data_IF_645960138106
#
_entry.id   IF_645960138106
#
_cell.length_a   1.000
_cell.length_b   1.000
_cell.length_c   1.000
_cell.angle_alpha   90.00
_cell.angle_beta   90.00
_cell.angle_gamma   90.00
#
_symmetry.space_group_name_H-M   'P 1'
#
loop_
_entity.id
_entity.type
_entity.pdbx_description
1 polymer ?
#
# COMPACT_ATOMS: atom_id res chain seq x y z
N UNK A 1 -57.17 46.29 -9.79
CA UNK A 1 -55.83 46.16 -9.20
C UNK A 1 -55.03 44.71 -8.67
N UNK A 2 -55.78 43.74 -8.27
CA UNK A 2 -55.51 42.75 -7.44
C UNK A 2 -54.61 41.85 -8.43
N UNK A 3 -55.29 41.91 -10.07
CA UNK A 3 -54.28 40.89 -11.13
C UNK A 3 -53.28 41.35 -11.41
N UNK A 4 -52.99 42.70 -11.29
CA UNK A 4 -51.64 43.33 -11.47
C UNK A 4 -50.50 42.31 -9.93
N UNK A 5 -50.99 43.10 -8.86
CA UNK A 5 -49.79 42.14 -8.29
C UNK A 5 -49.28 40.59 -8.20
N UNK A 6 -50.34 40.17 -8.33
CA UNK A 6 -50.34 38.25 -8.74
C UNK A 6 -49.56 38.54 -9.76
N UNK A 7 -49.45 39.24 -11.02
CA UNK A 7 -48.52 38.69 -11.64
C UNK A 7 -47.01 39.92 -11.68
N UNK A 8 -46.96 40.48 -10.61
CA UNK A 8 -45.53 41.36 -10.33
C UNK A 8 -45.34 40.10 -9.25
N UNK A 9 -46.04 39.70 -8.29
CA UNK A 9 -45.63 38.61 -7.18
C UNK A 9 -44.75 37.50 -8.22
N UNK A 10 -45.82 37.20 -9.04
CA UNK A 10 -44.57 35.60 -9.82
C UNK A 10 -43.73 35.97 -10.74
N UNK A 11 -43.64 37.17 -11.35
CA UNK A 11 -42.11 37.78 -12.01
C UNK A 11 -41.37 37.71 -11.16
N UNK A 12 -41.50 38.07 -9.53
CA UNK A 12 -40.44 38.34 -8.65
C UNK A 12 -39.97 37.39 -7.99
N UNK A 13 -40.96 36.47 -7.84
CA UNK A 13 -40.67 35.00 -7.40
C UNK A 13 -39.78 34.10 -8.37
N UNK A 14 -40.26 34.17 -9.58
CA UNK A 14 -39.60 33.93 -10.58
C UNK A 14 -37.91 34.58 -11.10
N UNK A 15 -37.89 35.43 -10.80
CA UNK A 15 -36.05 36.41 -10.61
C UNK A 15 -35.84 35.66 -8.98
N UNK A 16 -36.11 35.56 -8.22
CA UNK A 16 -35.72 34.82 -7.00
C UNK A 16 -35.25 33.66 -7.20
N UNK A 17 -36.05 32.77 -7.56
CA UNK A 17 -35.63 31.35 -7.53
C UNK A 17 -34.47 31.28 -9.25
N UNK A 18 -34.96 32.10 -10.22
CA UNK A 18 -33.09 32.25 -11.26
C UNK A 18 -32.00 32.45 -10.60
N UNK A 19 -32.32 33.65 -9.59
CA UNK A 19 -30.97 34.04 -8.53
C UNK A 19 -30.14 33.26 -8.30
N UNK A 20 -31.06 32.62 -7.12
CA UNK A 20 -31.10 31.21 -6.02
C UNK A 20 -30.49 29.92 -6.83
N UNK A 21 -30.82 29.81 -8.15
CA UNK A 21 -30.20 28.94 -9.14
C UNK A 21 -28.77 28.68 -9.48
N UNK A 22 -28.81 30.50 -9.89
CA UNK A 22 -27.43 30.83 -10.20
C UNK A 22 -26.26 30.43 -9.38
N UNK A 23 -26.97 31.50 -8.32
CA UNK A 23 -25.76 31.31 -7.10
C UNK A 23 -25.33 29.88 -6.87
N UNK A 24 -26.38 28.85 -6.16
CA UNK A 24 -26.31 27.67 -6.41
C UNK A 24 -25.52 27.09 -7.47
N UNK A 25 -25.42 27.13 -8.79
CA UNK A 25 -24.59 26.65 -9.90
C UNK A 25 -22.96 27.58 -9.57
N UNK A 26 -23.14 27.97 -9.17
CA UNK A 26 -21.80 29.05 -9.12
C UNK A 26 -20.81 28.44 -7.52
N UNK A 27 -21.63 28.33 -7.03
CA UNK A 27 -21.46 27.56 -5.52
C UNK A 27 -20.66 26.40 -5.93
N UNK A 28 -21.33 25.17 -6.40
CA UNK A 28 -21.55 23.95 -6.98
C UNK A 28 -20.13 24.03 -8.02
N UNK A 29 -20.03 25.11 -9.21
CA UNK A 29 -18.55 25.20 -9.60
C UNK A 29 -17.35 25.42 -8.97
N UNK A 30 -17.29 26.85 -7.74
CA UNK A 30 -16.18 27.11 -7.43
C UNK A 30 -15.84 25.74 -6.40
N UNK A 31 -17.07 24.80 -5.76
CA UNK A 31 -16.62 24.08 -4.26
C UNK A 31 -16.09 22.66 -5.50
N UNK A 32 -16.52 22.11 -6.63
CA UNK A 32 -15.88 21.23 -7.38
C UNK A 32 -14.22 21.76 -7.95
N UNK A 33 -14.37 22.84 -8.22
CA UNK A 33 -12.88 23.58 -8.79
C UNK A 33 -11.96 23.35 -7.38
N UNK A 34 -12.37 23.64 -6.39
CA UNK A 34 -11.66 24.04 -5.26
C UNK A 34 -11.38 22.38 -4.71
N UNK A 35 -12.27 21.34 -4.68
CA UNK A 35 -11.70 20.37 -4.40
C UNK A 35 -10.68 19.46 -5.18
N UNK A 36 -11.29 19.69 -6.55
CA UNK A 36 -10.01 19.48 -7.36
C UNK A 36 -8.22 19.09 -7.40
N UNK A 37 -8.69 20.97 -7.13
CA UNK A 37 -7.14 22.01 -6.82
C UNK A 37 -6.46 20.74 -5.02
N UNK A 38 -7.28 20.60 -4.98
CA UNK A 38 -6.81 20.05 -3.26
C UNK A 38 -6.16 18.44 -3.77
N UNK A 39 -7.29 17.72 -4.04
CA UNK A 39 -6.71 15.96 -4.18
C UNK A 39 -6.12 16.35 -5.15
N UNK A 40 -5.48 17.07 -6.60
CA UNK A 40 -4.10 17.43 -6.73
C UNK A 40 -2.93 17.47 -6.19
N UNK A 41 -2.74 18.86 -5.25
CA UNK A 41 -2.16 19.40 -4.83
C UNK A 41 -1.52 18.21 -3.30
N UNK A 42 -2.61 17.45 -2.97
CA UNK A 42 -2.52 16.00 -1.70
C UNK A 42 -1.69 15.14 -2.67
N UNK A 43 -2.12 14.63 -3.85
CA UNK A 43 -1.48 14.06 -4.86
C UNK A 43 0.39 14.24 -4.61
N UNK A 44 0.44 15.30 -4.88
CA UNK A 44 1.56 16.04 -5.57
C UNK A 44 2.70 15.73 -4.07
N UNK A 45 2.49 16.26 -2.53
CA UNK A 45 2.97 16.23 -1.59
C UNK A 45 3.41 14.43 -1.45
N UNK A 46 2.46 13.47 -1.78
CA UNK A 46 2.96 12.04 -1.47
C UNK A 46 3.87 11.46 -3.19
N UNK A 47 3.89 12.30 -3.78
CA UNK A 47 5.00 12.23 -4.91
C UNK A 47 6.12 11.86 -4.40
N UNK A 48 7.07 10.25 -4.33
CA UNK A 48 8.35 9.95 -4.00
C UNK A 48 9.13 10.31 -5.37
N UNK A 49 10.47 11.29 -4.94
CA UNK A 49 11.24 11.83 -6.22
C UNK A 49 12.58 11.67 -5.99
N UNK A 50 13.46 11.05 -7.18
CA UNK A 50 14.75 10.59 -6.55
C UNK A 50 14.54 9.54 -5.90
N UNK A 51 13.96 8.66 -6.31
CA UNK A 51 14.19 7.45 -5.44
C UNK A 51 15.61 6.31 -5.97
N UNK A 52 15.62 6.44 -6.84
CA UNK A 52 16.98 5.60 -7.79
C UNK A 52 16.17 4.42 -7.93
N UNK A 53 17.21 3.51 -8.01
CA UNK A 53 17.22 2.18 -8.71
C UNK A 53 17.40 1.29 -7.48
N UNK A 54 16.12 1.23 -6.84
CA UNK A 54 16.10 0.36 -5.51
C UNK A 54 15.39 -1.16 -6.32
N UNK A 55 16.48 -2.11 -5.99
CA UNK A 55 16.65 -3.54 -6.70
C UNK A 55 16.13 -4.21 -5.14
N UNK A 56 15.00 -5.15 -5.70
CA UNK A 56 14.52 -6.02 -4.27
C UNK A 56 14.98 -7.78 -4.84
N UNK A 57 14.94 -8.32 -3.65
CA UNK A 57 15.01 -9.83 -4.37
C UNK A 57 14.21 -10.66 -3.26
N UNK A 58 13.40 -12.16 -3.70
CA UNK A 58 13.05 -12.49 -2.46
C UNK A 58 13.27 -13.98 -2.92
N UNK A 59 13.24 -15.15 -1.99
CA UNK A 59 13.82 -16.97 -1.84
C UNK A 59 12.56 -17.03 -1.07
N UNK A 60 12.00 -18.16 -1.37
CA UNK A 60 11.31 -19.50 -0.19
C UNK A 60 11.86 -20.37 -0.43
N UNK A 61 11.87 -21.11 0.81
CA UNK A 61 12.93 -22.21 0.76
C UNK A 61 12.25 -22.91 1.70
N UNK A 62 12.30 -24.90 1.40
CA UNK A 62 11.18 -25.32 2.24
C UNK A 62 12.10 -25.89 3.38
N UNK A 63 11.21 -26.49 4.49
CA UNK A 63 12.07 -26.62 5.26
C UNK A 63 13.24 -27.93 4.80
N UNK A 64 13.67 -28.40 3.86
CA UNK A 64 15.05 -29.00 3.90
C UNK A 64 16.05 -27.62 3.62
N UNK A 65 15.70 -26.42 2.88
CA UNK A 65 16.32 -25.88 2.69
C UNK A 65 16.46 -25.50 1.05
N UNK A 66 15.89 -26.06 0.60
CA UNK A 66 15.78 -26.30 -1.09
C UNK A 66 15.01 -24.81 -1.58
N UNK A 67 15.21 -24.15 -2.40
CA UNK A 67 14.50 -22.56 -2.98
C UNK A 67 13.70 -23.73 -3.65
N UNK A 68 12.53 -23.08 -3.54
CA UNK A 68 11.30 -23.78 -4.35
C UNK A 68 10.47 -21.99 -4.83
N UNK A 69 9.74 -22.72 -5.94
CA UNK A 69 9.10 -21.49 -6.64
C UNK A 69 7.56 -21.86 -6.79
N UNK A 70 6.88 -21.34 -5.49
CA UNK A 70 5.21 -21.72 -5.66
C UNK A 70 4.79 -20.27 -4.75
N UNK A 71 3.37 -20.39 -5.07
CA UNK A 71 2.26 -19.41 -4.11
C UNK A 71 2.44 -19.70 -2.75
N UNK A 72 2.62 -19.33 -2.02
CA UNK A 72 2.46 -19.20 -0.57
C UNK A 72 1.08 -18.23 0.63
N UNK A 73 1.06 -18.49 1.15
CA UNK A 73 0.39 -17.52 2.57
C UNK A 73 0.27 -18.21 3.42
N UNK A 74 -0.27 -17.38 4.46
CA UNK A 74 -0.12 -17.63 6.20
C UNK A 74 -1.10 -18.24 5.62
N UNK A 75 -1.04 -19.56 7.37
CA UNK A 75 -2.66 -20.22 7.48
C UNK A 75 -2.88 -19.99 9.12
N UNK A 76 -3.43 -18.82 8.95
CA UNK A 76 -3.94 -18.11 9.97
C UNK A 76 -5.26 -18.83 10.35
N UNK A 77 -5.53 -18.52 11.84
CA UNK A 77 -7.35 -18.88 12.43
C UNK A 77 -7.91 -17.52 12.43
N UNK A 78 -9.29 -17.07 12.44
CA UNK A 78 -9.58 -15.65 12.55
C UNK A 78 -9.57 -15.05 13.92
N UNK A 79 -8.80 -14.03 13.79
CA UNK A 79 -8.28 -12.84 14.59
C UNK A 79 -7.12 -13.58 15.19
N UNK A 80 -6.56 -14.01 14.66
CA UNK A 80 -4.81 -14.56 15.07
C UNK A 80 -4.13 -12.86 14.65
N UNK A 81 -2.88 -12.58 15.36
CA UNK A 81 -2.29 -11.44 14.64
C UNK A 81 -0.84 -12.42 14.95
N UNK A 82 -0.13 -11.14 13.83
CA UNK A 82 0.97 -11.91 13.23
C UNK A 82 1.98 -10.59 13.57
N UNK A 83 2.91 -11.47 14.48
CA UNK A 83 3.98 -10.66 15.20
C UNK A 83 4.81 -10.23 14.02
N UNK A 84 5.32 -9.04 13.94
CA UNK A 84 6.67 -8.63 13.71
C UNK A 84 7.59 -8.26 14.19
N UNK A 85 8.79 -8.81 14.23
CA UNK A 85 10.05 -8.21 15.16
C UNK A 85 10.89 -7.37 14.41
N UNK A 86 11.49 -6.19 14.54
CA UNK A 86 12.57 -5.57 14.53
C UNK A 86 13.78 -5.74 15.52
N UNK A 87 14.60 -6.66 14.53
CA UNK A 87 15.68 -7.01 15.36
C UNK A 87 16.46 -5.67 15.63
N UNK A 88 16.88 -5.44 16.78
CA UNK A 88 18.14 -4.41 17.01
C UNK A 88 17.46 -2.73 16.80
N UNK A 89 16.29 -2.77 16.83
CA UNK A 89 15.26 -1.48 16.54
C UNK A 89 16.16 -0.57 17.62
N UNK A 90 16.53 -0.83 18.69
CA UNK A 90 17.25 0.04 19.67
C UNK A 90 18.20 0.92 19.14
N UNK A 91 19.01 0.02 18.14
CA UNK A 91 19.71 0.91 17.32
C UNK A 91 19.53 2.10 16.09
N UNK A 92 18.63 1.65 15.91
CA UNK A 92 18.04 2.59 15.10
C UNK A 92 16.53 3.01 15.50
N UNK A 93 16.44 3.87 16.04
CA UNK A 93 15.08 4.42 16.44
C UNK A 93 14.42 5.11 15.24
N UNK A 94 15.23 6.34 14.60
CA UNK A 94 14.30 6.74 13.54
C UNK A 94 13.95 5.62 12.41
N UNK A 95 14.20 4.56 12.29
CA UNK A 95 13.97 3.39 11.44
C UNK A 95 12.88 2.91 12.40
N UNK A 96 12.80 2.68 13.56
CA UNK A 96 11.50 2.01 14.35
C UNK A 96 10.24 2.83 13.91
N UNK A 97 10.51 3.75 14.21
CA UNK A 97 9.19 4.68 13.77
C UNK A 97 8.72 4.88 12.10
N UNK A 98 9.60 4.53 11.63
CA UNK A 98 9.13 4.02 9.86
C UNK A 98 8.57 2.81 9.37
N UNK A 99 8.82 1.91 10.34
CA UNK A 99 8.73 0.23 10.49
C UNK A 99 7.51 0.20 10.83
N UNK A 100 6.82 0.53 11.88
CA UNK A 100 5.29 1.14 12.96
C UNK A 100 4.64 1.96 12.01
N UNK A 101 4.80 2.59 11.03
CA UNK A 101 4.32 3.40 10.66
C UNK A 101 3.70 2.63 9.27
N UNK A 102 4.28 1.73 7.92
CA UNK A 102 4.86 0.70 7.17
C UNK A 102 3.84 -0.20 7.32
N UNK A 103 4.02 -0.98 8.71
CA UNK A 103 3.71 -2.23 8.98
C UNK A 103 2.19 -1.45 9.43
N UNK A 104 1.69 -1.03 10.58
CA UNK A 104 0.40 -0.64 11.55
C UNK A 104 -0.39 0.92 11.09
N UNK A 105 0.12 1.99 9.86
CA UNK A 105 -0.47 2.78 9.61
C UNK A 105 -2.20 2.27 8.81
N UNK A 106 -3.09 2.78 9.56
CA UNK A 106 -4.32 2.52 8.57
C UNK A 106 -5.12 3.78 7.65
N UNK A 107 -3.63 4.46 7.85
CA UNK A 107 -4.02 5.99 6.92
C UNK A 107 -4.39 5.40 5.66
N UNK A 108 -4.89 6.34 4.54
CA UNK A 108 -5.46 6.42 3.15
C UNK A 108 -5.19 7.41 2.61
N UNK A 109 -4.57 7.02 1.07
CA UNK A 109 -3.90 8.00 0.37
C UNK A 109 -5.18 8.24 -1.01
N UNK A 110 -5.38 9.54 -1.24
CA UNK A 110 -6.19 9.56 -2.64
C UNK A 110 -5.64 10.23 -3.91
N UNK A 111 -5.28 9.47 -4.46
CA UNK A 111 -4.30 9.94 -5.49
C UNK A 111 -4.84 10.01 -6.80
N UNK A 112 -5.17 11.81 -7.57
CA UNK A 112 -5.81 11.83 -8.65
C UNK A 112 -5.00 10.84 -9.70
N UNK A 113 -5.82 9.99 -10.61
CA UNK A 113 -5.60 8.87 -11.77
C UNK A 113 -5.06 10.06 -12.88
N UNK A 114 -4.83 10.60 -13.08
CA UNK A 114 -4.26 11.85 -13.88
C UNK A 114 -2.83 12.13 -13.26
N UNK A 115 -2.43 12.13 -12.12
CA UNK A 115 -1.05 11.84 -11.79
C UNK A 115 -0.78 10.64 -12.30
N UNK A 116 -1.46 9.24 -11.97
CA UNK A 116 -0.87 7.83 -12.00
C UNK A 116 -0.69 7.18 -13.56
N UNK A 117 -1.50 8.42 -14.62
CA UNK A 117 -1.52 7.99 -16.16
C UNK A 117 -2.64 6.82 -15.81
N UNK A 118 -3.63 6.68 -15.15
CA UNK A 118 -4.93 5.95 -15.17
C UNK A 118 -5.99 6.22 -15.60
N UNK A 119 -6.39 7.37 -15.60
CA UNK A 119 -7.58 8.24 -15.94
C UNK A 119 -7.37 9.52 -16.22
N UNK A 120 -8.86 10.07 -16.06
CA UNK A 120 -8.98 11.63 -16.30
C UNK A 120 -8.65 12.15 -15.04
N UNK A 121 -8.44 13.78 -15.34
CA UNK A 121 -8.52 14.23 -13.71
C UNK A 121 -9.80 14.48 -13.14
N UNK A 122 -9.68 14.33 -11.60
CA UNK A 122 -11.20 14.64 -10.96
C UNK A 122 -11.29 12.99 -10.64
N UNK A 123 -10.83 11.48 -11.06
CA UNK A 123 -10.81 10.46 -10.87
C UNK A 123 -10.09 10.51 -9.59
N UNK A 124 -10.00 9.55 -8.50
CA UNK A 124 -8.83 9.15 -8.05
C UNK A 124 -8.92 7.41 -7.48
N UNK A 125 -7.63 7.11 -7.38
CA UNK A 125 -7.46 5.60 -6.73
C UNK A 125 -7.03 5.92 -5.16
N UNK A 126 -7.31 4.72 -4.73
CA UNK A 126 -7.21 4.67 -2.88
C UNK A 126 -5.92 4.08 -3.04
N UNK A 127 -4.93 4.47 -2.05
CA UNK A 127 -3.61 3.91 -1.78
C UNK A 127 -3.15 4.21 -0.21
N UNK A 128 -2.81 2.94 0.48
CA UNK A 128 -2.03 2.74 1.46
C UNK A 128 -0.88 2.69 2.31
N UNK A 129 -0.81 3.68 3.17
CA UNK A 129 0.74 4.24 3.94
C UNK A 129 1.32 2.98 4.30
N UNK A 130 0.33 1.76 4.79
CA UNK A 130 0.97 0.47 5.48
C UNK A 130 0.01 -0.60 5.30
N UNK A 131 -0.01 -1.93 5.62
CA UNK A 131 -0.16 -3.39 5.23
C UNK A 131 -1.27 -3.28 6.12
N UNK A 132 -0.95 -3.01 7.63
CA UNK A 132 -2.40 -3.43 8.51
C UNK A 132 -4.08 -2.60 8.11
N UNK A 133 -3.31 -1.14 7.44
CA UNK A 133 -4.94 -0.44 6.65
C UNK A 133 -5.01 -1.02 5.48
N UNK A 134 -4.18 -1.84 4.18
CA UNK A 134 -4.58 -2.12 3.15
C UNK A 134 -5.49 -3.43 3.35
N UNK A 135 -5.02 -4.50 4.01
CA UNK A 135 -5.42 -5.45 4.85
C UNK A 135 -6.66 -5.59 5.36
N UNK A 136 -6.82 -4.43 6.26
CA UNK A 136 -8.49 -4.28 6.97
C UNK A 136 -9.15 -3.36 6.06
N UNK A 137 -9.43 -3.07 4.97
CA UNK A 137 -10.17 -2.70 3.54
C UNK A 137 -10.44 -4.11 3.31
N UNK A 138 -10.12 -5.06 3.07
CA UNK A 138 -10.48 -6.34 2.57
C UNK A 138 -11.82 -6.68 3.53
N UNK A 139 -13.28 -7.14 3.29
CA UNK A 139 -14.30 -7.25 3.37
C UNK A 139 -14.87 -8.63 3.40
N UNK A 140 -14.36 -9.14 1.96
CA UNK A 140 -15.11 -10.30 1.74
C UNK A 140 -14.13 -11.01 2.57
N UNK A 141 -14.84 -12.63 2.91
CA UNK A 141 -13.53 -13.78 3.25
C UNK A 141 -13.39 -14.49 2.00
N UNK A 142 -12.09 -14.89 2.33
CA UNK A 142 -11.10 -15.76 1.47
C UNK A 142 -11.39 -17.10 1.63
N UNK A 143 -11.03 -17.99 1.39
CA UNK A 143 -10.23 -18.83 1.75
C UNK A 143 -9.74 -19.82 3.23
N UNK A 144 -8.57 -18.45 2.86
CA UNK A 144 -7.85 -18.30 4.03
C UNK A 144 -7.82 -17.62 4.73
N UNK A 145 -7.41 -17.24 5.97
CA UNK A 145 -7.74 -16.04 6.80
C UNK A 145 -6.50 -15.17 6.59
N UNK A 146 -6.76 -13.84 5.67
CA UNK A 146 -5.78 -12.80 5.34
C UNK A 146 -5.52 -12.04 7.00
N UNK A 147 -4.55 -11.71 6.95
CA UNK A 147 -3.74 -11.12 8.20
C UNK A 147 -4.36 -10.03 8.50
N UNK A 148 -4.94 -9.43 9.23
CA UNK A 148 -5.40 -7.54 9.53
C UNK A 148 -4.69 -7.78 10.99
N UNK A 149 -4.29 -8.34 12.05
CA UNK A 149 -4.03 -7.72 12.96
C UNK A 149 -1.92 -8.24 12.83
N UNK A 150 -1.60 -6.81 13.41
CA UNK A 150 0.10 -7.07 13.18
C UNK A 150 0.17 -6.47 14.75
N UNK A 151 1.66 -7.29 15.39
CA UNK A 151 2.04 -6.61 16.61
C UNK A 151 3.45 -6.57 16.21
N UNK A 152 3.99 -5.03 16.29
CA UNK A 152 5.42 -4.43 16.49
C UNK A 152 6.02 -5.06 17.49
N UNK A 153 7.22 -5.85 17.40
CA UNK A 153 8.02 -6.09 18.59
C UNK A 153 9.36 -5.86 18.60
N UNK A 154 10.31 -5.37 19.08
CA UNK A 154 11.79 -4.93 19.04
C UNK A 154 12.06 -5.90 20.16
N UNK A 155 13.39 -6.43 19.23
CA UNK A 155 14.46 -7.78 20.69
C UNK A 155 15.32 -8.11 19.87
N UNK A 156 16.39 -8.25 20.74
CA UNK A 156 17.83 -8.61 20.05
C UNK A 156 17.44 -10.40 19.23
N UNK A 157 16.61 -10.83 18.96
CA UNK A 157 16.36 -12.06 18.87
C UNK A 157 15.33 -12.24 17.66
N UNK A 158 15.63 -13.38 17.04
CA UNK A 158 14.89 -14.11 15.73
C UNK A 158 12.80 -13.62 16.13
N UNK A 159 12.32 -13.33 17.20
CA UNK A 159 11.09 -13.75 17.89
C UNK A 159 10.09 -13.33 16.46
N UNK A 160 8.82 -13.23 16.79
CA UNK A 160 7.97 -13.17 16.26
C UNK A 160 7.53 -14.46 15.24
N UNK A 161 6.69 -13.88 13.98
CA UNK A 161 6.67 -14.98 12.74
C UNK A 161 7.43 -14.36 11.35
N UNK A 162 7.75 -12.66 11.39
CA UNK A 162 8.70 -12.13 10.88
C UNK A 162 9.32 -10.89 11.30
N UNK A 163 10.64 -11.25 10.86
CA UNK A 163 11.85 -10.82 11.46
C UNK A 163 12.18 -9.73 10.38
N UNK A 164 12.53 -8.36 10.75
CA UNK A 164 13.01 -7.24 9.99
C UNK A 164 14.92 -6.84 10.72
N UNK A 165 15.58 -7.20 9.84
CA UNK A 165 16.90 -6.76 10.16
C UNK A 165 17.15 -5.83 9.07
N UNK A 166 18.19 -4.99 10.00
CA UNK A 166 18.70 -3.92 9.13
C UNK A 166 20.41 -3.98 9.13
N UNK A 167 21.01 -3.44 7.99
CA UNK A 167 22.31 -4.14 7.88
C UNK A 167 22.86 -2.74 6.98
N UNK A 168 24.08 -2.59 7.58
CA UNK A 168 24.96 -1.02 7.07
C UNK A 168 25.62 -1.58 5.67
N UNK A 169 25.85 -3.21 5.86
CA UNK A 169 26.63 -4.00 4.34
C UNK A 169 25.59 -3.47 2.97
N UNK A 170 26.63 -3.97 2.35
CA UNK A 170 25.82 -4.09 0.79
C UNK A 170 25.54 -5.34 0.36
N UNK A 171 24.66 -6.02 -0.16
CA UNK A 171 24.49 -7.05 -0.45
C UNK A 171 25.42 -7.19 -1.59
N UNK A 172 25.82 -8.53 -1.70
CA UNK A 172 26.59 -9.28 -3.03
C UNK A 172 26.20 -9.35 -4.35
N UNK A 173 24.89 -9.22 -4.58
CA UNK A 173 24.05 -9.04 -5.88
C UNK A 173 23.48 -7.69 -6.20
N UNK A 174 23.66 -7.24 -5.03
CA UNK A 174 23.51 -5.20 -5.56
C UNK A 174 21.89 -5.35 -4.76
N UNK A 175 21.05 -6.21 -4.26
CA UNK A 175 19.78 -6.17 -3.51
C UNK A 175 20.08 -4.65 -2.50
N UNK A 176 18.82 -3.72 -2.35
CA UNK A 176 18.59 -2.94 -1.67
C UNK A 176 17.64 -3.81 -0.34
N UNK A 177 16.86 -4.52 -0.93
CA UNK A 177 16.38 -5.18 -0.16
C UNK A 177 16.00 -6.40 -0.40
N UNK A 178 15.81 -7.70 0.70
CA UNK A 178 15.53 -9.09 0.85
C UNK A 178 15.01 -9.87 1.54
N UNK A 179 13.73 -10.31 0.80
CA UNK A 179 13.00 -11.25 1.67
C UNK A 179 13.21 -12.99 1.75
N UNK A 180 13.33 -13.48 2.53
CA UNK A 180 13.44 -15.05 2.78
C UNK A 180 12.05 -15.89 3.73
N UNK A 181 11.42 -16.39 2.71
CA UNK A 181 10.24 -17.12 3.39
C UNK A 181 10.81 -18.57 3.78
N UNK A 182 10.31 -19.11 4.88
CA UNK A 182 10.48 -20.42 5.05
C UNK A 182 9.38 -21.39 4.96
N UNK A 183 8.65 -22.29 3.68
CA UNK A 183 7.63 -22.53 3.96
C UNK A 183 7.35 -24.04 3.72
N UNK A 184 5.90 -24.45 4.67
CA UNK A 184 5.87 -25.66 4.49
C UNK A 184 5.19 -26.31 2.30
N UNK A 185 6.08 -27.06 2.04
CA UNK A 185 5.66 -27.19 0.35
C UNK A 185 4.69 -28.00 -0.07
N UNK A 186 4.20 -28.57 1.30
CA UNK A 186 3.18 -29.34 1.05
C UNK A 186 1.66 -28.89 1.06
N UNK A 187 1.74 -28.23 2.06
CA UNK A 187 0.77 -26.99 2.76
C UNK A 187 0.44 -25.74 1.86
N UNK A 188 1.56 -25.54 0.81
CA UNK A 188 1.75 -23.82 0.33
C UNK A 188 1.49 -22.95 1.77
N UNK A 189 2.30 -23.11 2.48
CA UNK A 189 1.64 -22.41 3.54
C UNK A 189 3.09 -21.39 4.25
N UNK A 190 3.52 -20.41 4.78
CA UNK A 190 4.61 -19.81 5.03
C UNK A 190 4.38 -19.88 6.50
N UNK A 191 5.58 -20.33 6.98
CA UNK A 191 5.83 -20.82 8.42
C UNK A 191 6.96 -19.54 8.98
N UNK A 192 7.75 -18.67 8.82
CA UNK A 192 8.60 -17.93 8.97
C UNK A 192 8.71 -16.70 8.26
N UNK A 193 8.88 -15.45 8.17
CA UNK A 193 9.57 -15.25 7.02
C UNK A 193 10.57 -13.80 7.67
N UNK A 194 12.03 -13.76 6.76
CA UNK A 194 12.91 -12.34 7.68
C UNK A 194 12.94 -11.78 6.08
N UNK A 195 13.10 -10.42 6.45
CA UNK A 195 13.40 -9.35 5.22
C UNK A 195 14.24 -8.59 6.12
N UNK A 196 15.19 -8.42 5.51
CA UNK A 196 16.80 -7.46 5.74
C UNK A 196 16.94 -6.50 4.71
N UNK A 197 17.13 -5.64 4.88
CA UNK A 197 17.24 -4.64 4.33
C UNK A 197 18.78 -3.38 4.84
N UNK A 198 19.25 -3.45 3.33
CA UNK A 198 20.73 -3.44 3.41
C UNK A 198 21.35 -1.57 2.83
N UNK A 199 22.40 -1.45 3.39
CA UNK A 199 23.11 -0.40 3.50
C UNK A 199 21.97 0.93 3.96
N UNK A 200 21.49 0.29 5.19
CA UNK A 200 20.58 1.01 6.05
C UNK A 200 21.25 2.42 6.20
N UNK A 201 22.19 3.30 6.34
CA UNK A 201 22.43 4.31 6.64
C UNK A 201 23.13 5.09 5.53
N UNK A 202 23.02 4.73 4.11
CA UNK A 202 22.81 5.44 3.41
C UNK A 202 21.47 5.53 2.25
N UNK A 203 20.29 5.28 3.43
CA UNK A 203 18.78 5.00 2.72
C UNK A 203 18.32 6.39 2.96
N UNK A 204 17.81 6.95 2.21
CA UNK A 204 16.92 8.02 2.55
C UNK A 204 15.51 7.74 3.20
N UNK A 205 14.47 8.80 4.18
CA UNK A 205 13.37 8.13 4.40
C UNK A 205 12.88 7.23 3.57
N UNK A 206 12.47 8.02 2.32
CA UNK A 206 11.61 7.76 1.65
C UNK A 206 12.46 5.77 0.62
N UNK A 207 13.29 5.53 0.44
CA UNK A 207 14.31 4.89 0.31
C UNK A 207 13.81 3.30 0.95
N UNK A 208 14.12 3.61 1.87
CA UNK A 208 13.88 2.65 3.45
C UNK A 208 12.21 2.94 3.31
N UNK A 209 11.48 3.74 3.21
CA UNK A 209 9.82 3.33 3.45
C UNK A 209 9.46 2.37 2.43
N UNK A 210 10.00 2.98 1.35
CA UNK A 210 9.47 2.01 -0.22
C UNK A 210 10.06 0.70 -0.22
N UNK A 211 11.35 0.44 0.30
CA UNK A 211 11.85 -1.07 0.19
C UNK A 211 11.26 -1.57 0.99
N UNK A 212 10.72 -1.33 2.47
CA UNK A 212 10.45 -1.89 3.46
C UNK A 212 8.94 -2.66 3.07
N UNK A 213 8.13 -1.44 2.51
CA UNK A 213 6.57 -1.83 1.88
C UNK A 213 6.38 -3.13 0.81
N UNK A 214 7.75 -3.04 -0.29
CA UNK A 214 8.00 -3.71 -0.94
C UNK A 214 8.03 -5.54 0.14
N UNK A 215 8.90 -5.60 0.35
CA UNK A 215 9.44 -6.45 1.22
C UNK A 215 8.98 -7.67 2.22
N UNK A 216 7.78 -6.00 2.77
CA UNK A 216 6.36 -6.86 3.62
C UNK A 216 5.51 -7.38 2.75
N UNK A 217 5.52 -7.08 1.27
CA UNK A 217 4.71 -7.30 0.69
C UNK A 217 4.96 -9.24 0.29
N UNK A 218 6.38 -9.16 0.20
CA UNK A 218 7.24 -10.68 -0.37
C UNK A 218 6.95 -11.65 0.98
N UNK A 219 7.08 -10.83 2.47
CA UNK A 219 7.03 -11.61 3.94
C UNK A 219 5.12 -11.90 4.07
N UNK A 220 4.21 -11.47 2.94
CA UNK A 220 2.90 -11.83 3.05
C UNK A 220 2.33 -12.49 2.22
N UNK A 221 3.69 -12.92 1.15
CA UNK A 221 3.17 -13.83 0.19
C UNK A 221 3.50 -13.43 -1.53
N UNK A 222 3.01 -12.41 -1.78
CA UNK A 222 2.97 -11.44 -3.29
C UNK A 222 4.33 -11.94 -3.56
N UNK A 223 4.40 -12.55 -5.01
CA UNK A 223 5.47 -12.02 -5.62
C UNK A 223 5.96 -11.08 -6.26
N UNK A 224 6.61 -10.94 -7.47
CA UNK A 224 6.56 -9.63 -8.21
C UNK A 224 6.10 -9.19 -8.96
N UNK A 225 5.56 -8.14 -9.06
CA UNK A 225 4.67 -7.66 -10.11
C UNK A 225 5.32 -7.30 -11.69
N UNK A 226 4.49 -7.77 -12.94
CA UNK A 226 5.04 -7.42 -14.15
C UNK A 226 5.14 -6.09 -14.43
N UNK A 227 3.80 -5.18 -13.83
CA UNK A 227 3.83 -4.28 -13.83
C UNK A 227 4.88 -2.93 -13.59
N UNK A 228 5.68 -1.76 -14.12
CA UNK A 228 6.82 -1.18 -14.01
C UNK A 228 6.34 -0.13 -12.73
N UNK A 229 5.09 0.12 -12.92
CA UNK A 229 4.14 0.90 -12.02
C UNK A 229 4.03 0.93 -10.38
N UNK A 230 3.80 -0.56 -10.30
CA UNK A 230 3.39 -1.06 -9.50
C UNK A 230 4.66 -1.13 -8.17
N UNK A 231 3.93 -1.29 -6.87
CA UNK A 231 4.84 -1.30 -5.79
C UNK A 231 5.91 -2.98 -5.57
N UNK A 232 4.91 -4.01 -6.34
CA UNK A 232 5.89 -5.23 -5.97
C UNK A 232 6.87 -5.35 -7.20
N UNK A 233 6.76 -4.49 -8.01
CA UNK A 233 7.91 -4.56 -8.76
C UNK A 233 9.56 -4.48 -9.01
N UNK A 234 10.13 -5.63 -9.50
CA UNK A 234 11.72 -6.18 -8.87
C UNK A 234 12.31 -5.06 -8.50
N UNK A 235 12.07 -4.01 -9.79
CA UNK A 235 12.99 -3.06 -9.79
C UNK A 235 12.24 -1.51 -9.37
N UNK A 236 12.06 -1.01 -8.02
CA UNK A 236 11.22 -0.06 -7.68
C UNK A 236 11.35 1.26 -8.42
N UNK A 237 10.61 1.78 -8.98
CA UNK A 237 10.88 2.76 -9.96
C UNK A 237 9.67 4.01 -10.13
N UNK A 238 8.57 3.39 -9.09
CA UNK A 238 7.19 4.26 -9.21
C UNK A 238 7.90 5.31 -8.37
N UNK A 239 6.74 6.47 -9.04
CA UNK A 239 6.65 7.67 -8.28
C UNK A 239 5.85 8.15 -6.83
N UNK A 240 4.88 6.64 -7.04
CA UNK A 240 3.89 6.56 -5.91
C UNK A 240 4.15 4.89 -4.96
N UNK A 241 5.43 4.89 -4.50
CA UNK A 241 5.83 3.55 -4.02
C UNK A 241 4.80 3.17 -2.19
N UNK A 242 3.37 3.59 -2.99
CA UNK A 242 2.45 2.91 -1.78
C UNK A 242 1.41 1.85 -2.09
N UNK A 243 0.90 1.34 -0.82
CA UNK A 243 -0.36 -0.09 -1.30
C UNK A 243 -1.08 0.35 -2.61
N UNK A 244 -1.23 -0.27 -3.37
CA UNK A 244 -2.33 -0.13 -4.33
C UNK A 244 -3.60 -0.92 -4.24
N UNK A 245 -4.41 -0.45 -4.78
CA UNK A 245 -5.75 -1.64 -5.42
C UNK A 245 -5.55 -3.02 -5.52
N UNK A 246 -4.30 -3.12 -6.78
CA UNK A 246 -3.56 -4.01 -7.29
C UNK A 246 -3.28 -5.25 -6.55
N UNK A 247 -2.11 -4.86 -5.46
CA UNK A 247 -1.48 -5.09 -4.34
C UNK A 247 -2.32 -5.88 -3.37
N UNK A 248 -4.13 -5.28 -3.28
CA UNK A 248 -4.57 -6.08 -1.73
C UNK A 248 -5.85 -7.33 -3.34
N UNK A 249 -5.63 -6.82 -4.86
CA UNK A 249 -5.94 -7.71 -5.69
C UNK A 249 -5.37 -9.09 -5.25
N UNK A 250 -4.43 -8.97 -5.53
CA UNK A 250 -3.40 -10.13 -5.80
C UNK A 250 -3.55 -11.10 -4.20
N UNK A 251 -3.28 -9.93 -3.48
CA UNK A 251 -3.44 -10.47 -1.78
C UNK A 251 -4.89 -11.74 -1.63
N UNK A 252 -6.07 -10.84 -2.24
CA UNK A 252 -6.88 -11.43 -1.85
C UNK A 252 -7.30 -13.00 -2.54
N UNK A 253 -6.71 -12.64 -4.02
CA UNK A 253 -6.39 -13.77 -5.04
C UNK A 253 -5.35 -15.29 -4.68
N UNK A 254 -4.57 -14.44 -3.93
CA UNK A 254 -3.96 -15.42 -2.99
C UNK A 254 -3.97 -16.69 -1.74
N UNK A 255 -5.39 -15.79 -0.95
CA UNK A 255 -5.56 -16.18 0.04
C UNK A 255 -7.30 -16.78 -0.15
N UNK A 256 -7.33 -16.20 -1.66
CA UNK A 256 -8.99 -17.34 -1.92
C UNK A 256 -8.11 -18.89 -2.75
N UNK A 257 -7.28 -19.06 -2.59
CA UNK A 257 -6.84 -20.22 -3.06
C UNK A 257 -6.20 -20.47 -4.47
N UNK A 258 -5.71 -19.21 -4.82
CA UNK A 258 -4.96 -18.62 -6.04
C UNK A 258 -3.76 -19.62 -6.38
N UNK A 259 -3.31 -20.09 -6.87
CA UNK A 259 -2.18 -20.98 -7.78
C UNK A 259 -1.07 -19.82 -8.12
N UNK A 260 -1.11 -18.53 -7.82
CA UNK A 260 -0.27 -17.67 -8.50
C UNK A 260 -0.17 -16.69 -7.54
N UNK A 261 0.99 -16.07 -7.07
CA UNK A 261 1.24 -15.08 -5.80
C UNK A 261 1.94 -13.84 -7.34
N UNK A 262 1.84 -13.87 -8.54
CA UNK A 262 2.21 -12.81 -9.11
C UNK A 262 1.18 -11.61 -9.03
N UNK A 263 1.43 -10.28 -8.87
CA UNK A 263 1.07 -9.06 -8.78
C UNK A 263 0.32 -8.90 -10.75
N UNK A 264 -0.50 -8.81 -10.83
CA UNK A 264 -1.03 -8.56 -12.14
C UNK A 264 -2.04 -7.13 -12.02
N UNK A 265 -1.56 -5.88 -12.57
CA UNK A 265 -2.11 -4.93 -12.86
C UNK A 265 -2.70 -4.90 -14.38
N UNK A 266 -3.73 -5.03 -14.96
CA UNK A 266 -4.51 -3.83 -15.32
C UNK A 266 -4.02 -2.46 -15.68
N UNK A 267 -3.55 -2.33 -16.56
CA UNK A 267 -3.65 -0.70 -17.04
C UNK A 267 -4.87 0.01 -17.02
#
# INVERSE_FOLDING_TARGET
MVIDEKQKNYKLSKKYILTITLSAIAIAIISSAYSLMIIDLVGQEYKVTNLGNVQSGYVIQNLRGDTIDTWLSWRLVDGATLDVNLIDGDKYPDKADIVRTVLLSNELIEIDNSLLHKGPRGTTSTYYLGWAGALASIKNPTEFHIPQKFNLIESAKGEGDITIKLVSQRNGDGYSGYTKSIADDAQNQILKSEITIFEVDKLSKAQFETILRHELGHALGLAHSTAPEDLMYPTIATDYPYISSCDIDAIVLLYDGGKKSEVTCDI
#
